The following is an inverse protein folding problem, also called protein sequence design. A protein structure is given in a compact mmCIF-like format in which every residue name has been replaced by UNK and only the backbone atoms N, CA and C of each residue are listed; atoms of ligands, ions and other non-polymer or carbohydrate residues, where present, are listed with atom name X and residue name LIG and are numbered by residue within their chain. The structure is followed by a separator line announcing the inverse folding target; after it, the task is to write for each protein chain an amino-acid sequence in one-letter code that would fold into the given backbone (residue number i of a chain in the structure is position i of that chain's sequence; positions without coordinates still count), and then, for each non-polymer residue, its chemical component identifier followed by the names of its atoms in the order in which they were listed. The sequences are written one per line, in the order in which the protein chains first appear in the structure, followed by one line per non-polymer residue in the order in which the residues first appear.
data_IF_383838449089
#
_entry.id   IF_383838449089
#
_cell.length_a   1.000
_cell.length_b   1.000
_cell.length_c   1.000
_cell.angle_alpha   90.00
_cell.angle_beta   90.00
_cell.angle_gamma   90.00
#
_symmetry.space_group_name_H-M   'P 1'
#
loop_
_entity.id
_entity.type
_entity.pdbx_description
1 polymer ?
#
# COMPACT_ATOMS: atom_id res chain seq x y z
N UNK A 1 -16.70 22.73 7.71
CA UNK A 1 -15.58 22.46 9.00
C UNK A 1 -14.85 21.50 9.05
N UNK A 2 -13.09 22.09 8.82
CA UNK A 2 -12.25 21.15 9.17
C UNK A 2 -12.22 19.49 8.42
N UNK A 3 -11.81 19.32 7.38
CA UNK A 3 -11.43 18.47 6.56
C UNK A 3 -10.23 18.03 7.25
N UNK A 4 -9.52 17.23 8.00
CA UNK A 4 -8.65 16.49 8.54
C UNK A 4 -8.39 15.84 6.81
N UNK A 5 -6.47 16.34 6.24
CA UNK A 5 -6.32 16.31 5.53
C UNK A 5 -5.92 14.35 5.10
N UNK A 6 -5.53 14.63 4.06
CA UNK A 6 -4.45 12.92 3.96
C UNK A 6 -3.44 13.34 4.61
N UNK A 7 -3.32 12.61 5.57
CA UNK A 7 -1.88 12.58 6.50
C UNK A 7 -1.49 11.73 5.71
N UNK A 8 -0.23 11.35 5.27
CA UNK A 8 0.26 10.23 5.34
C UNK A 8 1.08 9.32 6.33
N UNK A 9 0.42 8.40 6.53
CA UNK A 9 0.49 8.18 8.02
C UNK A 9 2.21 7.59 7.95
N UNK A 10 2.90 7.91 6.99
CA UNK A 10 4.15 7.87 7.72
C UNK A 10 4.88 9.00 8.56
N UNK A 11 4.28 10.13 7.07
CA UNK A 11 5.02 11.43 7.56
C UNK A 11 3.96 11.92 9.18
N UNK A 12 3.29 11.36 9.66
CA UNK A 12 2.73 11.21 10.60
C UNK A 12 3.77 11.05 12.15
N UNK A 13 3.69 9.30 11.31
CA UNK A 13 4.96 8.84 12.33
C UNK A 13 6.14 9.71 12.45
N UNK A 14 6.62 10.03 11.50
CA UNK A 14 8.17 10.66 11.33
C UNK A 14 8.37 12.22 12.10
N UNK A 15 6.78 12.55 12.05
CA UNK A 15 5.79 13.90 12.87
C UNK A 15 5.96 13.15 14.49
N UNK A 16 5.96 12.52 14.62
CA UNK A 16 5.83 12.01 16.40
C UNK A 16 6.91 10.95 17.06
N UNK A 17 7.93 10.67 16.38
CA UNK A 17 9.36 10.26 16.60
C UNK A 17 10.48 11.09 15.78
N UNK A 18 10.31 12.25 15.74
CA UNK A 18 11.79 12.89 15.68
C UNK A 18 13.36 12.60 15.98
N UNK A 19 13.23 12.12 17.09
CA UNK A 19 14.52 11.64 17.30
C UNK A 19 15.00 9.86 16.65
N UNK A 20 13.44 9.47 16.76
CA UNK A 20 14.12 8.44 15.77
C UNK A 20 14.24 8.64 14.23
N UNK A 21 13.88 9.51 13.44
CA UNK A 21 13.77 9.94 12.19
C UNK A 21 15.27 10.34 11.96
N UNK A 22 15.64 11.50 13.03
CA UNK A 22 17.02 11.90 12.77
C UNK A 22 18.01 11.01 12.83
N UNK A 23 17.63 9.70 13.81
CA UNK A 23 18.80 8.31 13.65
C UNK A 23 18.68 7.72 12.69
N UNK A 24 17.17 7.83 11.62
CA UNK A 24 17.28 6.80 10.53
C UNK A 24 17.76 7.30 9.50
N UNK A 25 17.69 8.90 9.09
CA UNK A 25 19.03 9.62 8.16
C UNK A 25 20.19 9.24 8.16
N UNK A 26 20.58 8.62 9.44
CA UNK A 26 22.45 8.01 9.30
C UNK A 26 22.56 6.65 9.26
N UNK A 27 21.17 6.23 8.55
CA UNK A 27 20.92 4.29 8.22
C UNK A 27 21.56 4.35 6.63
N UNK A 28 22.61 3.36 6.75
CA UNK A 28 23.32 3.15 5.45
C UNK A 28 22.28 2.82 4.50
N UNK A 29 20.92 2.45 4.45
CA UNK A 29 19.93 2.24 3.87
C UNK A 29 18.92 3.15 4.02
N UNK A 30 18.35 3.87 3.02
CA UNK A 30 17.22 4.44 3.25
C UNK A 30 15.99 4.06 3.38
N UNK A 31 15.74 2.16 2.98
CA UNK A 31 14.74 1.77 3.44
C UNK A 31 14.49 0.52 4.34
N UNK A 32 15.60 1.02 5.29
CA UNK A 32 15.84 0.27 6.33
C UNK A 32 14.55 0.60 7.27
N UNK A 33 14.05 -0.87 7.76
CA UNK A 33 13.34 -1.09 8.83
C UNK A 33 13.79 -0.91 10.47
N UNK A 34 14.65 -0.82 10.26
CA UNK A 34 15.55 -0.70 11.83
C UNK A 34 15.18 -1.85 12.72
N UNK A 35 14.55 -3.44 12.09
CA UNK A 35 15.06 -4.23 12.78
C UNK A 35 15.67 -5.22 13.57
N UNK A 36 16.96 -4.21 13.24
CA UNK A 36 18.12 -5.24 13.53
C UNK A 36 19.21 -5.57 11.91
N UNK A 37 19.04 -4.56 10.82
CA UNK A 37 19.87 -4.53 9.53
C UNK A 37 21.48 -4.06 10.32
N UNK A 38 22.13 -4.41 10.07
CA UNK A 38 24.05 -3.91 9.69
C UNK A 38 23.97 -2.81 9.06
N UNK A 39 24.24 -1.80 9.75
CA UNK A 39 24.32 -0.57 9.90
C UNK A 39 22.88 0.43 9.89
N UNK A 40 22.45 0.18 10.86
CA UNK A 40 21.23 1.03 11.16
C UNK A 40 21.42 1.71 12.22
N UNK A 41 21.81 2.80 12.00
CA UNK A 41 21.71 3.82 13.18
C UNK A 41 20.60 3.84 14.37
N UNK A 42 19.38 3.49 14.15
CA UNK A 42 18.68 3.57 15.30
C UNK A 42 18.83 1.88 16.29
N UNK A 43 19.37 1.06 15.83
CA UNK A 43 19.68 -0.33 16.63
C UNK A 43 20.99 0.22 17.18
N UNK A 44 21.84 0.83 16.34
CA UNK A 44 23.25 1.70 17.11
C UNK A 44 22.90 2.49 18.77
N UNK A 45 22.05 3.31 18.17
CA UNK A 45 21.75 4.03 19.09
C UNK A 45 21.08 3.32 20.26
N UNK A 46 20.06 2.21 20.17
CA UNK A 46 19.68 1.33 21.39
C UNK A 46 20.72 0.73 21.89
N UNK A 47 21.82 0.16 21.54
CA UNK A 47 23.10 -0.26 22.01
C UNK A 47 23.48 0.68 22.45
N UNK A 48 23.88 1.82 22.18
CA UNK A 48 24.50 2.73 22.93
C UNK A 48 23.34 3.09 23.99
N UNK A 49 22.32 2.99 24.30
CA UNK A 49 21.43 3.85 25.32
C UNK A 49 21.28 5.37 24.89
N UNK A 50 21.26 5.89 23.76
CA UNK A 50 20.98 6.91 23.38
C UNK A 50 19.68 6.75 23.04
N UNK A 51 19.29 5.93 22.84
CA UNK A 51 17.18 5.59 22.45
C UNK A 51 16.70 4.62 23.52
N UNK A 52 16.02 4.94 24.17
CA UNK A 52 15.21 4.13 24.46
C UNK A 52 14.67 3.13 24.44
N UNK A 53 14.39 1.76 24.90
CA UNK A 53 14.02 0.75 24.37
C UNK A 53 12.24 0.90 23.84
N UNK A 54 11.73 1.51 25.18
CA UNK A 54 10.08 1.91 25.25
C UNK A 54 9.62 2.69 24.37
N UNK A 55 11.37 3.69 23.72
CA UNK A 55 10.65 4.50 22.94
C UNK A 55 10.70 3.76 21.16
N UNK A 56 11.57 3.24 21.08
CA UNK A 56 11.56 2.30 20.08
C UNK A 56 10.43 1.11 19.98
N UNK A 57 9.93 0.62 20.64
CA UNK A 57 8.93 -0.36 20.45
C UNK A 57 7.49 0.08 20.48
N UNK A 58 7.22 1.52 21.09
CA UNK A 58 6.66 2.12 20.77
C UNK A 58 6.23 2.60 19.13
N UNK A 59 7.00 2.95 18.41
CA UNK A 59 7.94 3.51 17.23
C UNK A 59 7.01 2.11 16.59
N UNK A 60 7.83 1.18 16.63
CA UNK A 60 7.24 -0.05 15.83
C UNK A 60 6.22 -1.25 16.03
N UNK A 61 5.74 -0.57 17.11
CA UNK A 61 4.27 -0.82 16.63
C UNK A 61 3.30 -0.14 16.39
N UNK A 62 3.65 1.25 16.30
CA UNK A 62 2.73 2.40 15.57
C UNK A 62 3.04 1.86 13.92
N UNK A 63 3.78 2.03 13.62
CA UNK A 63 4.52 1.09 12.44
C UNK A 63 3.49 0.02 11.91
N UNK A 64 3.45 -0.75 12.61
CA UNK A 64 2.88 -1.70 12.32
C UNK A 64 1.31 -1.76 12.23
N UNK A 65 0.94 -1.16 12.95
CA UNK A 65 -0.31 -0.92 12.96
C UNK A 65 -0.90 0.04 11.41
N UNK A 66 -0.18 0.84 11.34
CA UNK A 66 0.10 1.76 10.01
C UNK A 66 -0.10 0.72 8.92
N UNK A 67 1.13 -0.01 9.02
CA UNK A 67 1.28 -0.65 7.27
C UNK A 67 -0.19 -1.67 7.46
N UNK A 68 -0.82 -2.15 9.01
CA UNK A 68 -1.82 -3.08 8.55
C UNK A 68 -3.19 -2.66 8.27
N UNK A 69 -3.29 -0.84 8.15
CA UNK A 69 -4.34 -0.22 8.03
C UNK A 69 -4.18 -0.07 6.71
N UNK A 70 -3.20 0.44 6.11
CA UNK A 70 -3.12 0.99 4.52
C UNK A 70 -3.53 -0.42 3.51
N UNK A 71 -2.61 -1.72 4.67
CA UNK A 71 -3.19 -3.12 3.64
C UNK A 71 -4.73 -2.96 3.48
N UNK A 72 -4.81 -3.18 4.46
CA UNK A 72 -6.39 -3.46 4.71
C UNK A 72 -7.46 -2.36 3.83
N UNK A 73 -7.09 -1.12 3.83
CA UNK A 73 -7.03 0.13 3.11
C UNK A 73 -6.82 -0.22 1.54
N UNK A 74 -5.81 -0.60 1.04
CA UNK A 74 -5.45 -1.36 -0.37
C UNK A 74 -6.18 -2.50 -0.95
N UNK A 75 -6.38 -3.87 0.16
CA UNK A 75 -7.18 -4.79 -0.31
C UNK A 75 -8.70 -3.65 -0.30
N UNK A 76 -9.51 -3.36 0.28
CA UNK A 76 -10.66 -2.88 0.27
C UNK A 76 -11.03 -2.02 -1.41
N UNK A 77 -10.07 -1.03 -1.79
CA UNK A 77 -9.82 -0.34 -3.11
C UNK A 77 -9.84 -1.29 -3.85
N UNK A 78 -9.17 -2.56 -4.68
CA UNK A 78 -8.80 -3.80 -4.88
C UNK A 78 -10.50 -4.15 -5.37
N UNK A 79 -10.69 -4.78 -3.96
CA UNK A 79 -12.28 -5.42 -4.14
C UNK A 79 -13.22 -4.31 -4.74
N UNK A 80 -13.26 -3.19 -3.91
CA UNK A 80 -14.42 -2.44 -4.89
C UNK A 80 -14.01 -1.72 -6.28
N UNK A 81 -12.76 -1.90 -6.79
CA UNK A 81 -12.39 -1.61 -8.55
C UNK A 81 -12.84 -2.87 -9.23
N UNK A 82 -12.67 -4.42 -8.59
CA UNK A 82 -13.50 -5.54 -8.80
C UNK A 82 -14.42 -5.48 -9.00
N UNK A 83 -15.56 -5.22 -7.72
CA UNK A 83 -16.81 -5.26 -8.42
C UNK A 83 -17.83 -4.03 -8.94
N UNK A 84 -17.02 -3.14 -8.94
CA UNK A 84 -17.70 -2.03 -9.81
C UNK A 84 -16.91 -2.50 -11.54
N UNK A 85 -16.19 -3.28 -11.78
CA UNK A 85 -16.02 -3.79 -13.35
C UNK A 85 -17.05 -4.52 -13.83
N UNK A 86 -17.35 -3.34 -15.04
CA UNK A 86 -18.36 -4.06 -15.89
C UNK A 86 -17.98 -5.34 -17.12
N UNK A 87 -19.26 -6.28 -16.78
CA UNK A 87 -19.09 -7.16 -17.54
C UNK A 87 -18.73 -7.18 -19.03
N UNK A 88 -17.55 -7.51 -19.25
CA UNK A 88 -16.93 -7.82 -20.63
C UNK A 88 -18.20 -7.91 -21.65
N UNK A 89 -18.55 -7.10 -22.52
CA UNK A 89 -19.63 -7.51 -23.64
C UNK A 89 -19.01 -8.84 -24.26
N UNK A 90 -19.59 -9.97 -24.36
CA UNK A 90 -18.83 -10.70 -25.47
C UNK A 90 -20.21 -10.34 -26.92
N UNK A 91 -19.26 -10.06 -27.47
CA UNK A 91 -20.11 -9.63 -28.55
C UNK A 91 -20.38 -10.91 -29.62
N UNK A 92 -21.61 -11.25 -29.28
CA UNK A 92 -22.48 -11.99 -29.91
C UNK A 92 -22.32 -12.17 -31.45
N UNK A 93 -21.24 -12.56 -32.79
CA UNK A 93 -21.52 -12.00 -33.84
C UNK A 93 -22.88 -12.68 -34.38
N UNK A 94 -23.67 -12.20 -34.72
CA UNK A 94 -24.71 -11.79 -35.87
C UNK A 94 -25.05 -12.99 -36.77
N UNK A 95 -25.52 -13.88 -36.07
CA UNK A 95 -25.80 -15.02 -37.12
C UNK A 95 -26.30 -14.78 -38.74
N UNK A 96 -25.46 -14.69 -39.38
CA UNK A 96 -25.80 -14.05 -41.39
C UNK A 96 -26.53 -15.39 -41.30
N UNK A 97 -27.79 -14.94 -42.02
CA UNK A 97 -29.16 -15.79 -42.73
C UNK A 97 -28.36 -16.74 -43.66
N UNK A 98 -29.44 -18.05 -43.71
CA UNK A 98 -28.79 -18.81 -44.91
C UNK A 98 -29.08 -18.84 -46.03
N UNK A 99 -28.33 -18.35 -47.34
CA UNK A 99 -28.60 -18.40 -48.35
C UNK A 99 -29.82 -18.98 -49.06
N UNK A 100 -30.69 -17.94 -49.48
CA UNK A 100 -32.32 -18.45 -50.18
C UNK A 100 -31.79 -19.43 -51.65
N UNK A 101 -32.40 -20.63 -51.32
CA UNK A 101 -32.58 -21.28 -52.86
C UNK A 101 -33.40 -20.71 -54.08
N UNK A 102 -32.67 -19.85 -54.48
CA UNK A 102 -33.33 -19.77 -55.71
C UNK A 102 -32.89 -20.43 -57.11
N UNK A 103 -33.68 -21.19 -57.29
CA UNK A 103 -33.48 -22.23 -59.13
C UNK A 103 -35.27 -22.06 -59.54
N UNK A 104 -35.27 -20.96 -60.10
CA UNK A 104 -36.23 -20.99 -61.25
C UNK A 104 -36.36 -22.20 -62.16
N UNK A 105 -36.93 -23.11 -62.73
CA UNK A 105 -38.25 -22.41 -63.72
C UNK A 105 -37.22 -22.72 -65.41
N UNK A 106 -37.88 -23.04 -66.48
CA UNK A 106 -39.04 -23.93 -66.58
C UNK A 106 -39.35 -25.18 -66.37
#
# INVERSE_FOLDING_TARGET
MRGLGLWDADAGIEAAFPDIEQLAEACRFRDCTHGGEPGCAVTAALADGRLPQSRYDSYQALKQEVATVKDRREQARRLNKEKSRPPKRVRKGSASSPPGRKRGRP
#
